data_IF_647520156339
#
_entry.id   IF_647520156339
#
_cell.length_a   1.000
_cell.length_b   1.000
_cell.length_c   1.000
_cell.angle_alpha   90.00
_cell.angle_beta   90.00
_cell.angle_gamma   90.00
#
_symmetry.space_group_name_H-M   'P 1'
#
loop_
_entity.id
_entity.type
_entity.pdbx_description
1 polymer ?
#
# COMPACT_ATOMS: atom_id res chain seq x y z
N UNK A 1 -29.52 9.64 -91.14
CA UNK A 1 -29.26 10.20 -90.46
C UNK A 1 -30.05 11.69 -90.31
N UNK A 2 -30.47 11.43 -89.26
CA UNK A 2 -31.75 12.32 -88.23
C UNK A 2 -30.74 13.29 -88.02
N UNK A 3 -31.24 14.41 -88.61
CA UNK A 3 -30.16 15.81 -88.11
C UNK A 3 -31.39 16.21 -86.47
N UNK A 4 -30.51 16.25 -85.65
CA UNK A 4 -30.88 16.79 -84.68
C UNK A 4 -31.39 18.00 -84.76
N UNK A 5 -32.35 18.37 -83.99
CA UNK A 5 -33.24 20.01 -84.20
C UNK A 5 -32.37 20.62 -83.22
N UNK A 6 -32.34 21.73 -83.61
CA UNK A 6 -31.45 22.76 -82.34
C UNK A 6 -32.14 22.90 -80.98
N UNK A 7 -33.09 22.17 -81.02
CA UNK A 7 -33.69 22.16 -79.56
C UNK A 7 -33.03 21.33 -78.42
N UNK A 8 -32.84 20.02 -79.60
CA UNK A 8 -32.25 18.51 -79.19
C UNK A 8 -30.65 19.06 -78.65
N UNK A 9 -29.90 19.74 -79.67
CA UNK A 9 -28.92 20.29 -79.30
C UNK A 9 -28.54 21.18 -78.06
N UNK A 10 -29.27 22.08 -77.85
CA UNK A 10 -29.48 23.08 -76.99
C UNK A 10 -29.19 22.31 -75.63
N UNK A 11 -30.75 21.22 -75.42
CA UNK A 11 -31.32 20.18 -74.05
C UNK A 11 -29.50 19.35 -73.98
N UNK A 12 -28.86 18.77 -75.23
CA UNK A 12 -27.78 17.99 -74.64
C UNK A 12 -26.88 18.58 -74.26
N UNK A 13 -26.40 20.49 -74.26
CA UNK A 13 -25.37 21.01 -73.97
C UNK A 13 -25.91 21.48 -72.21
N UNK A 14 -27.05 21.58 -71.61
CA UNK A 14 -27.40 21.77 -70.76
C UNK A 14 -26.75 20.65 -69.80
N UNK A 15 -27.38 19.44 -70.39
CA UNK A 15 -27.10 17.84 -69.83
C UNK A 15 -25.68 18.00 -69.56
N UNK A 16 -24.92 18.53 -70.61
CA UNK A 16 -23.10 17.90 -70.14
C UNK A 16 -22.96 18.96 -69.25
N UNK A 17 -23.31 19.94 -69.23
CA UNK A 17 -22.63 21.37 -68.25
C UNK A 17 -23.56 20.93 -67.14
N UNK A 18 -24.69 20.58 -66.00
CA UNK A 18 -24.87 19.72 -65.15
C UNK A 18 -24.08 18.70 -65.17
N UNK A 19 -23.38 17.68 -65.42
CA UNK A 19 -22.80 16.39 -65.43
C UNK A 19 -21.26 17.19 -65.40
N UNK A 20 -20.77 18.17 -66.00
CA UNK A 20 -19.59 18.54 -65.53
C UNK A 20 -19.63 19.19 -64.03
N UNK A 21 -21.02 19.83 -64.10
CA UNK A 21 -20.44 20.18 -62.44
C UNK A 21 -21.03 19.59 -60.88
N UNK A 22 -21.79 18.41 -61.72
CA UNK A 22 -21.82 17.49 -60.61
C UNK A 22 -20.17 16.50 -60.57
N UNK A 23 -19.37 16.11 -61.56
CA UNK A 23 -18.35 15.80 -61.91
C UNK A 23 -17.51 16.81 -60.70
N UNK A 24 -17.26 18.31 -60.88
CA UNK A 24 -16.34 19.04 -60.19
C UNK A 24 -16.74 18.81 -58.85
N UNK A 25 -18.15 19.27 -58.78
CA UNK A 25 -18.74 18.68 -57.14
C UNK A 25 -18.10 17.85 -56.56
N UNK A 26 -18.27 16.27 -56.98
CA UNK A 26 -17.84 15.05 -56.89
C UNK A 26 -16.35 15.04 -56.22
N UNK A 27 -15.77 14.86 -57.65
CA UNK A 27 -14.16 14.72 -57.24
C UNK A 27 -13.11 16.56 -56.41
N UNK A 28 -13.18 17.70 -56.85
CA UNK A 28 -12.43 18.25 -55.81
C UNK A 28 -13.61 18.63 -54.37
N UNK A 29 -14.79 19.38 -54.56
CA UNK A 29 -15.14 19.56 -53.16
C UNK A 29 -15.46 18.91 -52.28
N UNK A 30 -16.60 17.31 -53.03
CA UNK A 30 -16.61 16.53 -51.87
C UNK A 30 -15.17 16.25 -50.86
N UNK A 31 -13.84 15.84 -51.66
CA UNK A 31 -12.90 15.09 -50.81
C UNK A 31 -12.14 15.97 -50.15
N UNK A 32 -12.07 17.69 -50.30
CA UNK A 32 -11.95 18.58 -49.97
C UNK A 32 -12.23 18.79 -48.31
N UNK A 33 -14.18 18.82 -48.16
CA UNK A 33 -14.40 19.41 -46.81
C UNK A 33 -14.67 17.47 -46.31
N UNK A 34 -14.26 16.84 -46.69
CA UNK A 34 -14.39 15.25 -45.59
C UNK A 34 -12.50 15.75 -45.19
N UNK A 35 -11.68 15.82 -46.19
CA UNK A 35 -10.02 16.57 -45.37
C UNK A 35 -9.72 16.84 -44.74
N UNK A 36 -10.75 18.45 -44.65
CA UNK A 36 -11.10 19.81 -43.45
C UNK A 36 -11.82 18.66 -42.65
N UNK A 37 -12.30 18.13 -42.46
CA UNK A 37 -13.36 17.53 -41.07
C UNK A 37 -12.64 16.91 -40.36
N UNK A 38 -11.80 15.67 -41.11
CA UNK A 38 -10.13 14.90 -40.67
C UNK A 38 -9.71 15.89 -39.86
N UNK A 39 -8.84 16.57 -40.33
CA UNK A 39 -8.00 17.88 -40.08
C UNK A 39 -8.86 18.50 -38.85
N UNK A 40 -9.82 18.52 -38.93
CA UNK A 40 -10.78 19.13 -37.35
C UNK A 40 -10.66 18.34 -36.29
N UNK A 41 -10.91 17.13 -36.76
CA UNK A 41 -11.09 16.26 -35.78
C UNK A 41 -9.61 15.70 -34.85
N UNK A 42 -8.73 15.62 -35.80
CA UNK A 42 -7.46 15.53 -35.29
C UNK A 42 -6.78 16.67 -34.46
N UNK A 43 -6.81 18.10 -34.66
CA UNK A 43 -6.77 19.12 -33.81
C UNK A 43 -7.45 18.96 -32.92
N UNK A 44 -8.68 18.41 -32.81
CA UNK A 44 -9.23 18.38 -31.30
C UNK A 44 -8.85 17.43 -30.95
N UNK A 45 -8.72 16.31 -31.37
CA UNK A 45 -8.03 15.31 -30.69
C UNK A 45 -6.46 15.59 -29.86
N UNK A 46 -6.03 16.20 -30.74
CA UNK A 46 -4.01 16.51 -30.65
C UNK A 46 -4.25 17.59 -29.12
N UNK A 47 -5.48 18.47 -29.04
CA UNK A 47 -5.72 19.50 -28.63
C UNK A 47 -5.67 18.80 -27.15
N UNK A 48 -6.82 17.63 -26.94
CA UNK A 48 -7.32 17.10 -25.98
C UNK A 48 -5.85 16.62 -25.35
N UNK A 49 -5.22 16.05 -25.98
CA UNK A 49 -4.12 15.06 -25.49
C UNK A 49 -2.89 16.00 -25.18
N UNK A 50 -2.90 16.95 -25.26
CA UNK A 50 -1.85 18.42 -25.35
C UNK A 50 -2.37 18.74 -23.66
N UNK A 51 -3.94 18.76 -23.59
CA UNK A 51 -4.39 19.43 -22.52
C UNK A 51 -4.07 18.37 -21.25
N UNK A 52 -4.30 17.19 -21.18
CA UNK A 52 -4.03 15.88 -20.48
C UNK A 52 -2.62 16.28 -20.05
N UNK A 53 -1.93 15.81 -20.88
CA UNK A 53 -0.21 15.83 -20.33
C UNK A 53 0.24 17.04 -19.93
N UNK A 54 -0.55 18.53 -20.37
CA UNK A 54 -0.43 19.71 -19.54
C UNK A 54 -0.96 19.63 -17.98
N UNK A 55 -2.43 19.04 -17.83
CA UNK A 55 -2.66 18.80 -16.82
C UNK A 55 -2.07 18.12 -15.58
N UNK A 56 -1.16 17.03 -16.19
CA UNK A 56 -0.19 15.74 -15.88
C UNK A 56 1.12 16.73 -14.90
N UNK A 57 1.50 17.64 -16.10
CA UNK A 57 2.87 18.34 -15.61
C UNK A 57 2.24 19.49 -14.50
N UNK A 58 1.47 19.88 -14.66
CA UNK A 58 0.90 20.97 -13.79
C UNK A 58 0.62 20.44 -12.28
N UNK A 59 0.34 19.35 -12.09
CA UNK A 59 0.03 18.41 -10.71
C UNK A 59 1.81 17.83 -10.49
N UNK A 60 2.62 17.97 -11.01
CA UNK A 60 3.57 17.55 -10.77
C UNK A 60 4.49 17.77 -9.56
N UNK A 61 3.96 19.12 -9.05
CA UNK A 61 4.76 19.61 -7.81
C UNK A 61 3.98 19.30 -6.59
N UNK A 62 2.67 18.71 -7.03
CA UNK A 62 1.58 18.06 -5.79
C UNK A 62 2.25 16.87 -5.81
N UNK A 63 2.62 15.89 -6.74
CA UNK A 63 2.30 14.73 -6.34
C UNK A 63 4.28 14.83 -6.17
N UNK A 64 5.20 15.55 -5.94
CA UNK A 64 6.66 15.39 -5.68
C UNK A 64 5.85 15.53 -3.67
N UNK A 65 4.95 16.46 -3.76
CA UNK A 65 4.88 17.16 -2.42
C UNK A 65 4.21 15.95 -1.71
N UNK A 66 3.33 14.95 -2.13
CA UNK A 66 2.66 13.73 -1.67
C UNK A 66 3.87 12.48 -1.46
N UNK A 67 4.58 12.62 -2.34
CA UNK A 67 5.74 11.30 -2.03
C UNK A 67 6.35 11.79 -1.12
N UNK A 68 7.17 13.12 -0.75
CA UNK A 68 7.63 13.38 0.21
C UNK A 68 6.95 13.22 1.74
N UNK A 69 5.59 13.58 1.91
CA UNK A 69 5.09 13.48 2.88
C UNK A 69 4.58 11.92 3.15
N UNK A 70 4.65 11.01 1.97
CA UNK A 70 4.34 9.89 1.87
C UNK A 70 5.25 8.78 2.72
N UNK A 71 6.61 9.26 2.20
CA UNK A 71 8.39 8.91 3.00
C UNK A 71 8.53 9.78 3.90
N UNK A 72 7.95 10.60 4.89
CA UNK A 72 7.92 11.16 6.18
C UNK A 72 7.38 10.01 7.18
N UNK A 73 6.08 9.75 6.36
CA UNK A 73 4.93 9.15 7.22
C UNK A 73 5.35 7.89 7.62
N UNK A 74 6.16 7.33 5.88
CA UNK A 74 6.89 5.74 6.53
C UNK A 74 8.16 5.79 7.27
N UNK A 75 8.87 6.62 7.58
CA UNK A 75 9.50 7.10 8.57
C UNK A 75 9.31 6.64 10.14
N UNK A 76 8.17 7.76 9.59
CA UNK A 76 7.51 8.20 11.49
C UNK A 76 6.55 6.57 12.35
N UNK A 77 6.38 5.51 10.63
CA UNK A 77 5.75 4.46 10.76
C UNK A 77 6.88 3.42 11.58
N UNK A 78 7.89 3.57 10.74
CA UNK A 78 9.50 3.01 11.01
C UNK A 78 9.84 2.93 12.64
N UNK A 79 9.74 4.14 12.97
CA UNK A 79 10.28 4.74 13.80
C UNK A 79 9.31 4.11 15.61
N UNK A 80 8.08 4.11 15.24
CA UNK A 80 6.64 4.04 16.25
C UNK A 80 6.16 2.58 16.18
N UNK A 81 6.90 1.64 15.04
CA UNK A 81 7.03 -0.01 15.22
C UNK A 81 7.86 -0.38 15.45
N UNK A 82 7.50 -1.62 15.64
CA UNK A 82 8.91 -2.95 16.10
C UNK A 82 9.80 -3.13 14.53
N UNK A 83 10.70 -3.50 14.13
CA UNK A 83 11.57 -4.40 13.08
C UNK A 83 10.38 -5.65 13.47
N UNK A 84 10.49 -6.16 11.86
CA UNK A 84 10.70 -8.12 11.91
C UNK A 84 11.25 -8.18 12.54
N UNK A 85 10.98 -8.91 13.36
CA UNK A 85 11.96 -9.92 13.95
C UNK A 85 10.84 -11.36 14.09
N UNK A 86 12.01 -12.65 14.89
CA UNK A 86 11.79 -14.14 14.96
C UNK A 86 10.76 -13.73 16.32
N UNK A 87 10.31 -14.66 16.20
CA UNK A 87 9.17 -15.16 17.30
C UNK A 87 9.99 -15.50 18.61
N UNK A 88 11.29 -16.06 18.37
CA UNK A 88 12.65 -16.14 19.81
C UNK A 88 13.01 -14.57 20.42
N UNK A 89 12.69 -13.54 19.39
CA UNK A 89 13.04 -12.49 20.00
C UNK A 89 12.30 -11.68 20.62
N UNK A 90 11.06 -11.77 20.07
CA UNK A 90 9.96 -11.05 20.70
C UNK A 90 9.59 -11.93 22.22
N UNK A 91 9.95 -13.17 22.24
CA UNK A 91 9.47 -14.34 23.47
C UNK A 91 11.29 -13.50 24.42
N UNK A 92 12.17 -13.19 24.00
CA UNK A 92 13.05 -12.93 25.04
C UNK A 92 12.88 -11.45 25.65
N UNK A 93 12.41 -11.06 24.96
CA UNK A 93 11.98 -9.74 24.98
C UNK A 93 10.89 -9.68 26.03
N UNK A 94 9.85 -10.42 26.04
CA UNK A 94 8.45 -10.51 27.10
C UNK A 94 9.32 -11.08 28.63
N UNK A 95 10.57 -12.29 28.42
CA UNK A 95 10.73 -12.60 29.54
C UNK A 95 11.73 -11.82 30.24
N UNK A 96 12.61 -10.66 29.50
CA UNK A 96 13.09 -9.58 30.06
C UNK A 96 12.40 -8.85 31.11
N UNK A 97 11.59 -8.44 30.45
CA UNK A 97 10.49 -7.39 31.09
C UNK A 97 10.23 -7.92 32.38
N UNK A 98 9.46 -9.11 31.98
CA UNK A 98 8.73 -9.81 33.24
C UNK A 98 9.71 -10.51 34.41
N UNK A 99 10.78 -10.97 34.32
CA UNK A 99 12.61 -10.60 34.83
C UNK A 99 12.47 -9.28 35.85
N UNK A 100 12.87 -8.12 34.97
CA UNK A 100 12.82 -6.33 35.55
C UNK A 100 11.77 -6.05 36.30
N UNK A 101 10.34 -6.84 36.75
CA UNK A 101 9.37 -6.81 37.43
C UNK A 101 9.09 -7.71 38.10
N UNK A 102 10.07 -8.64 38.32
CA UNK A 102 9.81 -9.63 39.50
C UNK A 102 8.22 -10.42 38.99
N UNK A 103 8.29 -11.17 38.08
CA UNK A 103 7.21 -11.52 37.83
C UNK A 103 7.73 -13.35 36.94
N UNK A 104 6.28 -14.34 37.17
CA UNK A 104 7.06 -15.50 36.59
C UNK A 104 6.08 -15.75 35.66
N UNK A 105 6.68 -16.18 34.41
CA UNK A 105 5.71 -16.17 33.51
C UNK A 105 5.42 -17.87 33.31
N UNK A 106 4.61 -18.11 33.24
CA UNK A 106 4.15 -19.82 32.80
C UNK A 106 4.03 -20.33 32.14
N UNK A 107 3.15 -19.20 31.08
CA UNK A 107 3.10 -19.60 29.40
C UNK A 107 3.31 -18.54 28.15
N UNK A 108 3.69 -18.44 27.37
CA UNK A 108 3.97 -17.63 26.64
C UNK A 108 3.35 -18.11 24.94
N UNK A 109 2.23 -17.99 24.42
CA UNK A 109 1.95 -18.04 23.01
C UNK A 109 1.64 -16.87 22.40
N UNK A 110 2.68 -16.87 21.12
CA UNK A 110 2.75 -15.47 19.94
C UNK A 110 2.25 -16.60 18.59
N UNK A 111 1.10 -15.09 17.90
CA UNK A 111 0.82 -15.75 16.94
C UNK A 111 1.10 -14.82 15.87
N UNK A 112 1.55 -14.84 14.45
CA UNK A 112 1.89 -13.98 13.73
C UNK A 112 0.54 -13.70 12.51
N UNK A 113 0.50 -12.41 12.15
CA UNK A 113 -0.81 -12.02 10.92
C UNK A 113 0.16 -11.36 10.31
N UNK A 114 0.11 -11.79 8.74
CA UNK A 114 0.58 -10.56 8.00
C UNK A 114 -0.28 -10.20 7.55
N UNK A 115 -0.72 -8.92 7.76
CA UNK A 115 -1.57 -7.84 6.73
C UNK A 115 -1.23 -7.62 5.32
N UNK A 116 -2.10 -8.20 4.54
CA UNK A 116 -2.44 -8.23 2.99
C UNK A 116 -3.17 -7.31 2.63
N UNK A 117 -3.38 -6.35 1.38
CA UNK A 117 -4.02 -5.77 0.82
C UNK A 117 -4.37 -6.57 -0.77
N UNK A 118 -5.57 -6.50 -1.53
CA UNK A 118 -5.70 -6.99 -2.39
C UNK A 118 -5.46 -6.06 -3.81
N UNK A 119 -4.68 -6.61 -4.51
CA UNK A 119 -4.02 -5.71 -5.79
C UNK A 119 -5.18 -5.12 -6.82
N UNK A 120 -5.93 -4.57 -6.97
CA UNK A 120 -6.94 -3.92 -7.75
C UNK A 120 -6.63 -4.56 -9.22
N UNK A 121 -5.80 -4.89 -9.87
CA UNK A 121 -5.62 -5.31 -11.09
C UNK A 121 -5.89 -6.37 -11.24
N UNK A 122 -5.62 -7.42 -10.37
CA UNK A 122 -4.83 -8.94 -10.25
C UNK A 122 -6.08 -9.57 -9.45
N UNK A 123 -6.51 -9.03 -8.35
CA UNK A 123 -7.85 -9.69 -7.27
C UNK A 123 -7.05 -10.26 -6.29
N UNK A 124 -5.23 -9.95 -6.09
CA UNK A 124 -4.77 -11.34 -5.50
C UNK A 124 -4.48 -10.31 -4.19
N UNK A 125 -4.27 -11.75 -3.26
CA UNK A 125 -3.81 -10.78 -1.65
C UNK A 125 -1.97 -10.26 -1.60
N UNK A 126 -1.81 -9.18 -1.15
CA UNK A 126 -0.34 -8.73 -1.92
C UNK A 126 -0.14 -8.38 -0.27
N UNK A 127 1.18 -8.69 0.31
CA UNK A 127 1.41 -8.68 1.43
C UNK A 127 1.79 -7.19 1.59
N UNK A 128 1.81 -6.60 2.47
CA UNK A 128 1.88 -5.17 2.76
C UNK A 128 3.03 -4.47 3.98
N UNK A 129 4.15 -5.94 3.38
CA UNK A 129 4.94 -5.94 4.66
C UNK A 129 4.98 -5.20 6.70
N UNK A 130 3.32 -5.30 6.60
CA UNK A 130 2.91 -5.20 7.87
C UNK A 130 2.56 -6.00 8.88
N UNK A 131 3.02 -6.71 9.68
CA UNK A 131 2.94 -7.89 10.53
C UNK A 131 2.07 -7.47 11.63
N UNK A 132 1.39 -8.26 12.45
CA UNK A 132 0.75 -8.23 13.65
C UNK A 132 1.34 -9.41 14.71
N UNK A 133 1.66 -9.51 15.96
CA UNK A 133 2.31 -10.03 16.37
C UNK A 133 1.20 -10.30 17.59
N UNK A 134 0.47 -11.24 17.81
CA UNK A 134 -0.15 -11.60 18.80
C UNK A 134 0.09 -12.17 19.83
N UNK A 135 0.70 -11.83 21.24
CA UNK A 135 1.10 -12.25 22.14
C UNK A 135 0.33 -12.80 23.17
N UNK A 136 0.00 -13.77 23.71
CA UNK A 136 -0.78 -14.31 24.92
C UNK A 136 0.40 -14.83 25.74
N UNK A 137 0.04 -14.16 27.08
CA UNK A 137 1.45 -14.39 28.34
C UNK A 137 -0.04 -14.95 29.65
N UNK A 138 0.66 -15.68 29.72
CA UNK A 138 0.53 -16.15 31.39
C UNK A 138 1.21 -15.70 32.42
N UNK A 139 1.23 -15.05 33.33
CA UNK A 139 1.94 -14.70 34.73
C UNK A 139 1.51 -14.61 35.89
N UNK A 140 2.39 -15.17 36.85
CA UNK A 140 2.18 -15.10 38.17
C UNK A 140 2.86 -14.15 39.08
N UNK A 141 2.28 -13.30 39.79
CA UNK A 141 3.09 -11.83 40.34
C UNK A 141 2.25 -11.59 41.74
N UNK A 142 2.96 -10.77 42.40
CA UNK A 142 2.13 -9.93 43.10
C UNK A 142 1.67 -8.80 42.39
N UNK A 143 0.19 -8.23 42.79
CA UNK A 143 -0.72 -7.26 41.52
C UNK A 143 0.59 -6.10 41.80
N UNK A 144 1.34 -5.48 42.51
CA UNK A 144 2.01 -4.14 41.97
C UNK A 144 3.23 -4.64 40.89
N UNK A 145 3.95 -5.55 41.05
CA UNK A 145 4.35 -6.26 40.19
C UNK A 145 3.70 -6.30 38.47
N UNK A 146 2.85 -6.70 38.41
CA UNK A 146 2.01 -6.86 37.32
C UNK A 146 1.55 -5.75 36.55
N UNK A 147 1.23 -4.23 37.59
CA UNK A 147 1.15 -3.16 37.74
C UNK A 147 2.20 -2.45 37.02
N UNK A 148 3.19 -2.79 37.21
CA UNK A 148 4.80 -2.63 36.72
C UNK A 148 5.24 -2.89 35.69
N UNK A 149 4.91 -4.59 35.31
CA UNK A 149 4.99 -4.76 34.12
C UNK A 149 3.74 -4.13 33.13
N UNK A 150 3.05 -3.60 32.93
CA UNK A 150 1.98 -3.30 32.14
C UNK A 150 2.11 -2.02 31.69
N UNK A 151 2.76 -1.20 32.89
CA UNK A 151 3.66 -0.04 32.93
C UNK A 151 4.24 0.30 32.32
N UNK A 152 5.67 -0.38 31.99
CA UNK A 152 6.81 -0.89 31.71
C UNK A 152 6.52 -1.28 30.04
N UNK A 153 5.62 -1.88 29.88
CA UNK A 153 5.01 -2.28 28.31
C UNK A 153 4.56 -1.12 27.48
N UNK A 154 3.39 -0.28 28.50
CA UNK A 154 3.30 1.18 27.88
C UNK A 154 4.09 2.28 27.67
N UNK A 155 5.23 2.42 28.08
CA UNK A 155 6.60 3.08 28.08
C UNK A 155 6.88 2.67 27.26
N UNK A 156 7.65 1.57 26.90
CA UNK A 156 8.14 1.42 25.15
C UNK A 156 7.40 1.71 23.99
N UNK A 157 8.47 2.94 23.82
CA UNK A 157 7.90 4.21 22.89
C UNK A 157 7.71 3.96 21.21
N UNK A 158 7.05 2.03 21.44
CA UNK A 158 6.30 1.23 19.73
C UNK A 158 5.00 1.31 19.94
N UNK A 159 4.52 0.67 18.83
CA UNK A 159 3.47 0.10 18.76
C UNK A 159 2.94 -1.36 19.25
N UNK A 160 2.57 -0.88 20.58
CA UNK A 160 2.08 -2.29 21.71
C UNK A 160 1.08 -2.23 22.21
N UNK A 161 0.01 -2.65 21.53
CA UNK A 161 -1.20 -2.40 22.42
C UNK A 161 -1.95 -3.65 23.54
N UNK A 162 -2.19 -3.36 24.61
CA UNK A 162 -2.66 -4.34 25.37
C UNK A 162 -4.23 -4.44 25.18
N UNK A 163 -4.76 -5.56 24.29
CA UNK A 163 -5.94 -6.18 23.89
C UNK A 163 -6.92 -6.92 24.98
N UNK A 164 -6.15 -7.17 26.23
CA UNK A 164 -7.20 -7.82 27.39
C UNK A 164 -6.39 -8.44 28.10
N UNK A 165 -7.10 -8.27 28.95
CA UNK A 165 -6.06 -8.79 30.66
C UNK A 165 -7.22 -9.18 31.15
N UNK A 166 -6.97 -10.38 32.25
CA UNK A 166 -7.83 -11.02 33.38
C UNK A 166 -7.21 -11.37 34.36
N UNK A 167 -7.53 -11.03 35.65
CA UNK A 167 -6.70 -11.04 37.23
C UNK A 167 -7.67 -11.83 38.07
N UNK A 168 -6.57 -13.59 38.56
CA UNK A 168 -7.08 -13.63 39.47
C UNK A 168 -6.43 -14.28 40.60
N UNK A 169 -6.69 -14.64 41.79
CA UNK A 169 -6.10 -14.72 43.01
C UNK A 169 -6.09 -14.02 43.90
N UNK A 170 -4.99 -13.83 44.94
CA UNK A 170 -4.78 -13.38 46.31
C UNK A 170 -3.60 -12.34 45.46
N UNK A 171 -3.93 -11.03 46.14
CA UNK A 171 -3.26 -9.30 45.59
C UNK A 171 -1.61 -9.78 45.94
N UNK A 172 -1.40 -10.60 46.93
CA UNK A 172 -0.09 -11.25 47.09
C UNK A 172 0.45 -12.27 45.84
N UNK A 173 -0.39 -13.22 45.13
CA UNK A 173 0.06 -14.16 44.24
C UNK A 173 -0.99 -14.14 43.39
N UNK A 174 -1.66 -13.17 42.21
CA UNK A 174 -2.31 -13.64 40.75
C UNK A 174 -1.55 -13.97 39.96
N UNK A 175 -2.51 -14.72 39.73
CA UNK A 175 -2.41 -15.31 38.11
C UNK A 175 -3.39 -14.55 37.08
N UNK A 176 -2.43 -14.30 36.03
CA UNK A 176 -2.70 -12.93 35.10
C UNK A 176 -2.74 -13.43 33.82
N UNK A 177 -3.81 -13.24 32.45
CA UNK A 177 -3.18 -13.55 31.24
C UNK A 177 -3.31 -12.12 30.60
N UNK A 178 -2.74 -11.91 30.10
CA UNK A 178 -2.31 -10.71 28.90
C UNK A 178 -1.85 -10.95 27.72
N UNK A 179 -3.21 -10.21 27.03
CA UNK A 179 -3.18 -10.13 25.54
C UNK A 179 -2.21 -8.96 24.94
N UNK A 180 -1.34 -9.11 24.62
CA UNK A 180 -0.68 -7.84 23.78
C UNK A 180 -0.62 -8.23 22.13
N UNK A 181 -0.98 -7.04 21.59
CA UNK A 181 -0.72 -6.85 20.03
C UNK A 181 0.30 -6.15 19.58
N UNK A 182 1.57 -6.39 18.80
CA UNK A 182 2.58 -5.65 18.69
C UNK A 182 2.60 -5.46 16.79
N UNK A 183 2.61 -4.55 17.03
CA UNK A 183 2.82 -4.03 15.52
C UNK A 183 4.48 -4.44 14.59
N UNK A 184 4.67 -5.07 14.16
CA UNK A 184 6.03 -5.42 13.14
C UNK A 184 6.25 -4.79 11.44
N UNK A 185 7.11 -3.99 11.64
CA UNK A 185 6.96 -4.20 9.99
C UNK A 185 8.95 -4.56 9.53
N UNK A 186 8.26 -4.79 8.37
CA UNK A 186 9.87 -5.04 7.73
C UNK A 186 10.46 -3.64 7.12
N UNK A 187 11.90 -3.66 7.48
CA UNK A 187 12.61 -2.48 7.61
C UNK A 187 13.42 -2.75 6.53
N UNK A 188 14.02 -3.75 6.08
CA UNK A 188 14.90 -4.51 5.20
C UNK A 188 16.15 -4.89 6.41
N UNK A 189 17.26 -5.63 5.55
CA UNK A 189 18.18 -6.62 6.28
C UNK A 189 18.89 -5.21 7.06
N UNK A 190 18.91 -4.37 7.09
CA UNK A 190 19.71 -2.87 7.28
C UNK A 190 19.93 -2.39 8.84
N UNK A 191 18.39 -2.65 9.24
CA UNK A 191 18.13 -2.17 10.62
C UNK A 191 18.06 -2.63 11.68
N UNK A 192 19.20 -2.91 12.50
CA UNK A 192 18.86 -3.09 13.63
C UNK A 192 18.50 -2.55 14.92
N UNK A 193 17.22 -3.50 15.23
CA UNK A 193 16.58 -2.60 16.21
C UNK A 193 17.57 -2.55 18.13
N UNK A 194 17.61 -1.68 18.61
CA UNK A 194 18.22 -1.72 20.21
C UNK A 194 17.36 -2.30 20.78
N UNK A 195 16.03 -2.71 20.92
CA UNK A 195 15.27 -3.11 21.63
C UNK A 195 14.97 -4.76 21.80
N UNK A 196 15.71 -5.03 20.53
CA UNK A 196 15.76 -6.36 20.27
C UNK A 196 17.04 -6.91 20.28
N UNK A 197 17.81 -6.29 20.48
CA UNK A 197 19.57 -6.80 20.18
C UNK A 197 19.71 -7.08 22.17
N UNK A 198 19.18 -8.00 22.06
CA UNK A 198 19.72 -9.18 23.05
C UNK A 198 21.47 -9.89 22.07
N UNK A 199 22.15 -9.29 21.67
CA UNK A 199 23.49 -9.79 21.47
C UNK A 199 23.35 -11.06 22.66
N UNK A 200 23.05 -12.44 21.95
CA UNK A 200 23.09 -13.44 22.21
C UNK A 200 24.33 -13.71 21.70
N UNK A 201 25.39 -13.31 23.08
CA UNK A 201 26.74 -13.69 22.31
C UNK A 201 26.47 -15.20 22.44
N UNK A 202 27.12 -15.64 21.24
CA UNK A 202 27.32 -16.89 20.81
C UNK A 202 27.98 -17.63 22.13
N UNK A 203 27.26 -18.15 22.98
CA UNK A 203 28.21 -18.70 23.98
C UNK A 203 28.59 -19.92 23.48
N UNK A 204 29.80 -20.38 22.97
CA UNK A 204 30.73 -21.28 22.08
C UNK A 204 29.81 -22.68 22.82
N UNK A 205 29.34 -23.48 22.21
CA UNK A 205 29.21 -25.01 22.86
C UNK A 205 28.88 -25.11 23.96
N UNK A 206 27.43 -24.77 24.64
CA UNK A 206 26.83 -25.47 25.42
C UNK A 206 25.77 -26.11 25.32
N UNK A 207 25.89 -27.66 25.38
CA UNK A 207 25.17 -28.67 24.83
C UNK A 207 23.96 -28.59 26.01
N UNK A 208 22.67 -28.06 25.74
CA UNK A 208 21.74 -28.17 26.90
C UNK A 208 21.21 -29.55 26.34
N UNK A 209 21.51 -30.29 27.94
CA UNK A 209 20.85 -31.25 28.31
C UNK A 209 19.25 -31.03 28.59
N UNK A 210 18.30 -31.28 27.89
CA UNK A 210 17.15 -31.54 28.23
C UNK A 210 17.08 -32.82 29.46
N UNK A 211 16.76 -32.36 30.64
CA UNK A 211 16.52 -33.03 32.09
C UNK A 211 14.80 -33.40 32.05
#
# INVERSE_FOLDING_TARGET
MNKLGSKEIFLILVIINFLLYYLAYMCVISPMRNTGKEYKEQITTLQKQYDEQKAIVDSKDQYIATIEQLKQDKETLFTESFPDTETENIHAFMVDRAKASNIVIDSINISQDVATVKDEQTGEKVPTGLKTNTINVSITGSYANIIKLITDMENVKKTSLLTSFSLAGDPANMTTSLNYSLLTVDKGEDIVDPTFDHSFSQGKGGTVLFG
#
